data_IF_942015495427
#
_entry.id   IF_942015495427
#
_cell.length_a   1.000
_cell.length_b   1.000
_cell.length_c   1.000
_cell.angle_alpha   90.00
_cell.angle_beta   90.00
_cell.angle_gamma   90.00
#
_symmetry.space_group_name_H-M   'P 1'
#
loop_
_entity.id
_entity.type
_entity.pdbx_description
1 polymer ?
#
# COMPACT_ATOMS: atom_id res chain seq x y z
N UNK A 1 22.46 4.84 6.44
CA UNK A 1 23.03 3.41 5.48
C UNK A 1 21.49 3.68 4.72
N UNK A 2 21.49 2.67 3.85
CA UNK A 2 20.20 2.43 2.46
C UNK A 2 19.37 1.73 3.05
N UNK A 3 18.12 1.98 3.69
CA UNK A 3 16.60 1.04 3.80
C UNK A 3 16.00 1.06 2.47
N UNK A 4 15.48 -0.29 2.62
CA UNK A 4 14.60 -1.51 1.88
C UNK A 4 13.24 -1.31 2.36
N UNK A 5 12.80 -0.55 1.47
CA UNK A 5 11.11 -0.64 2.07
C UNK A 5 10.21 -1.67 0.92
N UNK A 6 9.99 -2.78 1.15
CA UNK A 6 9.14 -3.40 0.19
C UNK A 6 7.54 -3.27 -0.42
N UNK A 7 7.86 -3.01 -1.70
CA UNK A 7 6.10 -2.71 -2.20
C UNK A 7 5.40 -4.03 -2.57
N UNK A 8 4.42 -4.43 -2.03
CA UNK A 8 3.36 -5.84 -1.58
C UNK A 8 1.96 -5.61 -2.78
N UNK A 9 2.20 -4.70 -3.35
CA UNK A 9 0.95 -4.44 -4.59
C UNK A 9 0.11 -5.82 -5.30
N UNK A 10 1.50 -6.27 -5.86
CA UNK A 10 1.67 -7.20 -7.33
C UNK A 10 1.18 -8.22 -6.35
N UNK A 11 1.51 -8.61 -5.27
CA UNK A 11 1.20 -10.43 -4.17
C UNK A 11 -0.45 -10.02 -4.21
N UNK A 12 -0.96 -8.89 -3.41
CA UNK A 12 -2.51 -9.17 -3.88
C UNK A 12 -2.92 -8.61 -4.69
N UNK A 13 -2.53 -8.23 -6.23
CA UNK A 13 -3.25 -8.49 -7.29
C UNK A 13 -3.28 -10.08 -7.56
N UNK A 14 -1.63 -11.17 -7.51
CA UNK A 14 -2.11 -12.44 -7.79
C UNK A 14 -3.25 -13.15 -6.76
N UNK A 15 -2.94 -13.22 -5.53
CA UNK A 15 -4.35 -13.20 -4.53
C UNK A 15 -5.77 -12.97 -5.10
N UNK A 16 -6.03 -11.59 -6.21
CA UNK A 16 -7.50 -11.30 -6.18
C UNK A 16 -7.89 -11.76 -7.48
N UNK A 17 -6.75 -12.36 -7.98
CA UNK A 17 -7.10 -13.14 -9.43
C UNK A 17 -7.58 -14.10 -9.50
N UNK A 18 -7.61 -15.33 -8.76
CA UNK A 18 -7.59 -16.47 -7.65
C UNK A 18 -8.84 -16.49 -6.81
N UNK A 19 -8.72 -15.68 -6.04
CA UNK A 19 -10.15 -15.61 -5.28
C UNK A 19 -9.26 -16.19 -3.78
N UNK A 20 -9.95 -16.43 -2.55
CA UNK A 20 -9.42 -17.13 -1.39
C UNK A 20 -8.43 -16.00 -0.92
N UNK A 21 -7.87 -16.85 0.39
CA UNK A 21 -6.42 -15.93 0.65
C UNK A 21 -5.03 -16.77 -0.02
N UNK A 22 -4.67 -16.80 -1.00
CA UNK A 22 -3.44 -17.05 -1.44
C UNK A 22 -3.20 -16.96 -3.00
N UNK A 23 -1.70 -16.38 -2.55
CA UNK A 23 -0.81 -16.00 -1.34
C UNK A 23 -1.66 -15.40 -0.48
N UNK A 24 -1.17 -15.65 0.68
CA UNK A 24 -1.54 -14.53 2.25
C UNK A 24 -0.88 -13.36 1.95
N UNK A 25 -1.17 -12.63 2.16
CA UNK A 25 -0.88 -10.73 2.10
C UNK A 25 -0.11 -10.47 3.57
N UNK A 26 -0.53 -10.75 4.81
CA UNK A 26 -0.19 -10.62 5.71
C UNK A 26 1.42 -11.91 5.83
N UNK A 27 0.94 -12.69 5.47
CA UNK A 27 2.52 -13.58 5.90
C UNK A 27 3.78 -13.40 4.73
N UNK A 28 3.17 -12.94 3.43
CA UNK A 28 4.19 -12.31 2.73
C UNK A 28 4.71 -10.89 3.68
N UNK A 29 3.93 -10.23 3.62
CA UNK A 29 4.73 -8.87 4.89
C UNK A 29 5.34 -9.22 5.90
N UNK A 30 5.03 -10.18 6.65
CA UNK A 30 6.07 -10.67 7.68
C UNK A 30 7.04 -11.78 7.10
N UNK A 31 6.87 -12.61 6.29
CA UNK A 31 8.61 -12.90 5.17
C UNK A 31 9.41 -11.95 4.73
N UNK A 32 8.77 -10.83 4.13
CA UNK A 32 9.56 -9.69 3.52
C UNK A 32 10.49 -9.31 5.07
N UNK A 33 9.47 -8.74 6.37
CA UNK A 33 10.53 -8.43 7.49
C UNK A 33 11.46 -8.99 7.65
N UNK A 34 11.31 -9.95 8.36
CA UNK A 34 11.87 -11.31 8.36
C UNK A 34 13.18 -11.88 7.64
N UNK A 35 13.26 -11.56 5.83
CA UNK A 35 14.28 -11.28 5.26
C UNK A 35 15.02 -10.28 5.39
N UNK A 36 14.73 -9.11 5.93
CA UNK A 36 15.14 -7.64 6.42
C UNK A 36 14.64 -6.43 5.20
N UNK A 37 13.79 -6.73 5.39
CA UNK A 37 13.01 -5.29 4.53
C UNK A 37 12.80 -4.76 5.96
N UNK A 38 13.02 -3.44 5.97
CA UNK A 38 13.17 -2.39 6.96
C UNK A 38 11.66 -1.38 6.74
N UNK A 39 10.87 -2.21 5.48
CA UNK A 39 9.67 -1.45 5.56
C UNK A 39 8.76 -2.24 4.87
N UNK A 40 7.33 -1.87 4.60
CA UNK A 40 6.13 -2.42 3.89
C UNK A 40 5.89 -0.94 3.36
N UNK A 41 5.69 -1.34 1.69
CA UNK A 41 4.24 -0.16 1.00
C UNK A 41 3.38 -1.11 0.53
N UNK A 42 2.22 0.21 0.39
CA UNK A 42 0.74 -0.14 -0.27
C UNK A 42 0.30 0.59 -0.53
N UNK A 43 -0.48 0.00 -2.18
CA UNK A 43 -1.57 1.12 -2.23
C UNK A 43 -2.88 0.86 -2.91
N UNK A 44 -3.27 1.28 -1.42
CA UNK A 44 -5.16 0.83 -1.79
C UNK A 44 -5.65 1.61 -2.71
N UNK A 45 -6.02 1.36 -3.70
CA UNK A 45 -6.65 2.11 -4.51
C UNK A 45 -8.29 2.05 -4.30
N UNK A 46 -8.94 3.03 -5.05
CA UNK A 46 -10.35 3.51 -4.50
C UNK A 46 -11.29 2.47 -5.16
N UNK A 47 -10.60 1.83 -6.31
CA UNK A 47 -10.85 0.31 -6.82
C UNK A 47 -10.62 -1.22 -6.32
N UNK A 48 -9.64 -0.98 -5.51
CA UNK A 48 -9.19 -2.17 -5.12
C UNK A 48 -8.48 -3.27 -5.99
N UNK A 49 -8.26 -3.15 -6.48
CA UNK A 49 -7.73 -3.80 -7.80
C UNK A 49 -6.48 -4.61 -7.14
N UNK A 50 -5.69 -4.19 -6.79
CA UNK A 50 -4.70 -4.89 -5.74
C UNK A 50 -4.91 -5.53 -4.30
N UNK A 51 -4.29 -3.95 -3.53
CA UNK A 51 -4.44 -3.54 -1.98
C UNK A 51 -6.03 -3.22 -1.82
N UNK A 52 -6.45 -3.97 -0.66
CA UNK A 52 -8.12 -3.47 -0.09
C UNK A 52 -7.60 -2.86 0.91
N UNK A 53 -8.94 -1.88 1.26
CA UNK A 53 -8.63 -0.93 2.17
C UNK A 53 -8.30 -1.95 3.52
N UNK A 54 -8.96 -3.07 3.74
CA UNK A 54 -9.08 -4.05 4.66
C UNK A 54 -7.80 -5.03 5.15
N UNK A 55 -6.92 -4.95 3.93
CA UNK A 55 -5.67 -5.45 3.68
C UNK A 55 -4.27 -4.62 5.03
N UNK A 56 -5.05 -3.15 4.68
CA UNK A 56 -4.37 -2.35 5.27
C UNK A 56 -4.05 -2.23 6.69
N UNK A 57 -5.73 -2.32 7.19
CA UNK A 57 -5.69 -2.35 8.64
C UNK A 57 -5.57 -3.98 9.22
N UNK A 58 -5.42 -4.98 8.64
CA UNK A 58 -5.22 -6.17 8.97
C UNK A 58 -3.09 -6.28 8.94
N UNK A 59 -2.42 -5.31 8.17
CA UNK A 59 -0.88 -5.32 7.71
C UNK A 59 -0.61 -4.54 8.98
N UNK A 60 -1.41 -3.26 9.67
CA UNK A 60 -1.57 -2.42 10.78
C UNK A 60 -1.05 -3.10 11.87
N UNK A 61 -1.71 -4.00 12.23
CA UNK A 61 -2.13 -4.97 13.40
C UNK A 61 -0.85 -5.40 13.81
N UNK A 62 0.22 -6.06 12.43
CA UNK A 62 1.38 -6.95 12.82
C UNK A 62 2.72 -6.84 12.01
N UNK A 63 2.36 -5.73 11.11
CA UNK A 63 4.03 -4.88 10.79
C UNK A 63 4.63 -3.85 11.88
N UNK A 64 5.95 -4.81 11.88
CA UNK A 64 6.90 -3.54 13.26
C UNK A 64 7.78 -2.44 12.45
N UNK A 65 7.92 -2.83 11.41
CA UNK A 65 8.98 -2.07 10.85
C UNK A 65 8.27 -0.66 10.06
N UNK A 66 8.81 0.38 9.08
CA UNK A 66 8.34 1.20 8.28
C UNK A 66 6.86 0.46 7.70
N UNK A 67 5.79 1.62 7.92
CA UNK A 67 4.81 1.40 7.01
C UNK A 67 4.33 2.41 6.35
N UNK A 68 4.56 2.50 4.68
CA UNK A 68 4.02 3.15 3.88
C UNK A 68 2.94 3.00 3.44
N UNK A 69 2.11 4.28 3.53
CA UNK A 69 0.62 3.97 2.80
C UNK A 69 0.58 5.17 1.25
N UNK A 70 0.66 4.58 -0.06
CA UNK A 70 0.84 5.13 -1.09
C UNK A 70 -0.81 5.60 -1.53
N UNK A 71 -1.09 6.44 -1.79
CA UNK A 71 -2.49 6.96 -2.66
C UNK A 71 -2.21 8.76 -2.60
N UNK A 72 -3.84 9.11 -3.48
CA UNK A 72 -3.98 9.80 -3.62
C UNK A 72 -4.95 11.16 -2.50
N UNK A 73 -4.55 11.73 -2.20
CA UNK A 73 -4.74 12.76 -1.33
C UNK A 73 -6.32 13.59 -1.49
N UNK A 74 -6.51 13.60 -2.92
CA UNK A 74 -8.09 13.94 -3.17
C UNK A 74 -8.93 13.27 -2.73
N UNK A 75 -8.47 11.85 -2.73
CA UNK A 75 -9.80 10.62 -2.36
C UNK A 75 -10.24 10.80 -0.47
N UNK A 76 -11.22 10.97 -0.15
CA UNK A 76 -11.48 11.16 1.03
C UNK A 76 -11.40 9.88 1.80
N UNK A 77 -11.85 8.81 1.23
CA UNK A 77 -11.49 7.29 1.80
C UNK A 77 -9.95 7.24 1.93
N UNK A 78 -9.01 8.01 1.16
CA UNK A 78 -7.67 7.26 1.23
C UNK A 78 -7.17 8.49 2.78
N UNK A 79 -8.06 9.32 2.53
CA UNK A 79 -7.50 10.67 3.87
C UNK A 79 -8.03 9.74 5.16
N UNK A 80 -8.96 9.36 5.19
CA UNK A 80 -9.45 8.60 6.40
C UNK A 80 -8.86 6.95 6.43
N UNK A 81 -8.12 6.35 5.82
CA UNK A 81 -7.48 5.39 6.28
C UNK A 81 -6.33 5.87 6.54
N UNK A 82 -5.50 6.92 6.30
CA UNK A 82 -4.29 7.22 6.84
C UNK A 82 -4.49 7.63 7.85
N UNK A 83 -5.45 8.59 8.36
CA UNK A 83 -5.91 8.85 9.90
C UNK A 83 -5.98 7.97 10.72
N UNK A 84 -6.85 6.72 10.21
CA UNK A 84 -7.40 5.81 10.82
C UNK A 84 -5.88 4.83 11.25
N UNK A 85 -5.03 4.79 10.51
CA UNK A 85 -4.10 3.45 10.31
C UNK A 85 -2.55 4.37 10.90
N UNK A 86 -2.63 5.74 11.29
CA UNK A 86 -1.01 6.44 11.90
C UNK A 86 -0.04 5.92 11.07
N UNK A 87 0.38 5.61 9.71
CA UNK A 87 1.57 5.02 8.94
C UNK A 87 2.70 5.70 9.04
N UNK A 88 3.71 4.51 9.64
CA UNK A 88 5.26 5.85 9.44
C UNK A 88 5.38 7.11 8.62
N UNK A 89 4.85 6.25 7.32
CA UNK A 89 5.10 7.13 6.27
C UNK A 89 3.82 7.53 5.25
N UNK A 90 3.46 8.48 4.62
CA UNK A 90 2.36 8.99 3.54
C UNK A 90 3.36 9.09 2.38
N UNK A 91 2.69 8.34 0.80
CA UNK A 91 3.50 8.60 0.29
C UNK A 91 2.07 8.61 -1.35
N UNK A 92 2.02 10.58 -1.69
CA UNK A 92 1.05 10.64 -2.24
C UNK A 92 1.76 10.77 -3.70
N UNK A 93 0.75 9.63 -4.36
CA UNK A 93 0.96 9.46 -5.75
C UNK A 93 -0.27 10.26 -6.99
N UNK A 94 -0.14 10.45 -7.82
CA UNK A 94 -1.19 10.94 -8.74
C UNK A 94 -1.44 9.21 -9.68
N UNK A 95 -2.94 9.05 -9.11
CA UNK A 95 -3.60 7.86 -9.55
C UNK A 95 -5.35 8.16 -9.89
N UNK A 96 -5.17 8.46 -10.95
CA UNK A 96 -6.37 8.71 -11.15
C UNK A 96 -7.67 7.87 -11.63
N UNK A 97 -8.97 7.39 -11.82
CA UNK A 97 -9.86 6.80 -12.03
C UNK A 97 -9.77 6.26 -13.45
N UNK A 98 -9.31 5.08 -13.77
CA UNK A 98 -9.08 4.09 -14.95
C UNK A 98 -7.58 4.31 -15.06
N UNK A 99 -6.60 4.75 -14.08
CA UNK A 99 -5.61 4.96 -14.85
C UNK A 99 -4.81 3.43 -14.11
N UNK A 100 -4.04 2.71 -15.16
CA UNK A 100 -3.23 1.11 -14.89
C UNK A 100 -2.36 1.45 -14.08
N UNK A 101 -1.43 2.51 -14.48
CA UNK A 101 -0.48 2.46 -13.79
C UNK A 101 -0.39 4.26 -13.53
N UNK A 102 0.60 4.68 -12.17
CA UNK A 102 1.67 6.17 -12.01
C UNK A 102 2.48 6.36 -13.45
N UNK A 103 2.18 7.12 -14.17
CA UNK A 103 3.67 7.35 -15.01
C UNK A 103 3.56 8.61 -14.98
N UNK A 104 4.12 9.44 -13.93
CA UNK A 104 4.27 11.01 -13.23
C UNK A 104 4.28 11.22 -12.16
N UNK A 105 5.27 11.82 -11.62
CA UNK A 105 5.30 12.31 -9.73
C UNK A 105 3.41 13.47 -10.18
N UNK A 106 3.59 13.82 -8.36
CA UNK A 106 2.79 14.14 -7.54
C UNK A 106 3.08 15.99 -8.07
N UNK A 107 1.94 16.44 -8.70
CA UNK A 107 2.27 18.50 -9.13
C UNK A 107 2.51 19.43 -8.01
N UNK A 108 3.53 19.57 -7.41
CA UNK A 108 3.36 20.30 -6.15
C UNK A 108 2.92 21.66 -6.46
N UNK A 109 2.85 22.31 -7.47
CA UNK A 109 2.62 23.28 -8.27
C UNK A 109 1.43 23.72 -8.42
N UNK A 110 0.43 22.80 -8.77
CA UNK A 110 -0.82 23.03 -9.09
C UNK A 110 -1.59 22.88 -8.30
N UNK A 111 -1.17 21.45 -7.15
CA UNK A 111 -2.63 20.84 -6.57
C UNK A 111 -2.33 21.40 -5.03
#
# INVERSE_FOLDING_TARGET
MTHLSVNINKIATLRNSRGGNNPDLVKVALDCERFGAEGITVHPRPDERHIRYQDVFDLKKVIATEFNIEGNCQEQKFVNLVLANQPAQVTLVPDALGQITSNHGWDTIKN
#
